data_IF_362165714318
#
_entry.id   IF_362165714318
#
_cell.length_a   1.000
_cell.length_b   1.000
_cell.length_c   1.000
_cell.angle_alpha   90.00
_cell.angle_beta   90.00
_cell.angle_gamma   90.00
#
_symmetry.space_group_name_H-M   'P 1'
#
loop_
_entity.id
_entity.type
_entity.pdbx_description
1 polymer ?
#
# COMPACT_ATOMS: atom_id res chain seq x y z
N UNK A 1 10.78 -5.96 20.10
CA UNK A 1 9.90 -5.02 19.82
C UNK A 1 9.44 -4.61 18.22
N UNK A 2 8.28 -4.98 17.66
CA UNK A 2 8.13 -4.86 16.39
C UNK A 2 8.02 -3.09 16.10
N UNK A 3 9.11 -2.53 15.07
CA UNK A 3 8.97 -1.28 14.96
C UNK A 3 7.53 -0.94 14.40
N UNK A 4 6.95 -0.11 14.46
CA UNK A 4 5.54 0.02 14.35
C UNK A 4 5.38 1.50 13.46
N UNK A 5 4.82 1.57 12.18
CA UNK A 5 4.98 2.95 11.58
C UNK A 5 3.29 3.69 11.73
N UNK A 6 3.23 5.08 11.76
CA UNK A 6 1.96 5.50 11.19
C UNK A 6 1.49 5.77 10.09
N UNK A 7 0.13 5.18 9.91
CA UNK A 7 -0.47 5.00 8.44
C UNK A 7 -0.71 6.69 8.08
N UNK A 8 -0.68 6.92 7.34
CA UNK A 8 -0.96 8.76 6.96
C UNK A 8 -2.43 8.92 6.92
N UNK A 9 -2.58 10.36 7.84
CA UNK A 9 -4.02 10.45 7.22
C UNK A 9 -4.71 11.13 6.00
N UNK A 10 -5.70 10.92 5.32
CA UNK A 10 -6.20 11.23 4.15
C UNK A 10 -5.78 12.96 3.80
N UNK A 11 -5.69 13.76 4.60
CA UNK A 11 -4.91 14.97 3.88
C UNK A 11 -3.16 14.79 4.44
N UNK A 12 -2.52 13.78 4.03
CA UNK A 12 -0.96 13.97 3.91
C UNK A 12 -0.94 13.40 2.71
N UNK A 13 1.01 14.56 2.21
CA UNK A 13 0.99 14.74 0.69
C UNK A 13 1.41 13.21 0.46
N UNK A 14 1.48 13.30 -0.87
CA UNK A 14 1.80 12.43 -1.99
C UNK A 14 3.64 11.80 -1.83
N UNK A 15 4.16 12.59 -0.84
CA UNK A 15 5.54 12.13 -0.14
C UNK A 15 5.19 11.21 0.92
N UNK A 16 4.27 11.42 1.98
CA UNK A 16 4.34 10.70 3.20
C UNK A 16 3.42 9.33 2.60
N UNK A 17 2.34 9.24 1.89
CA UNK A 17 1.77 8.13 1.19
C UNK A 17 2.84 7.23 0.59
N UNK A 18 3.46 7.72 -0.24
CA UNK A 18 5.11 6.90 -1.02
C UNK A 18 6.18 6.59 0.17
N UNK A 19 6.47 7.26 1.06
CA UNK A 19 7.10 6.58 2.01
C UNK A 19 6.89 5.51 3.22
N UNK A 20 5.11 5.77 3.82
CA UNK A 20 4.76 4.89 4.05
C UNK A 20 4.66 3.21 2.95
N UNK A 21 4.21 3.59 2.14
CA UNK A 21 4.21 2.42 0.94
C UNK A 21 5.76 2.03 0.89
N UNK A 22 7.25 2.42 1.24
CA UNK A 22 8.53 1.99 1.72
C UNK A 22 8.35 1.40 2.86
N UNK A 23 7.33 1.14 3.70
CA UNK A 23 8.11 0.56 5.01
C UNK A 23 6.92 -0.74 4.75
N UNK A 24 7.03 -1.23 3.48
CA UNK A 24 6.68 -2.64 3.41
C UNK A 24 7.57 -2.56 2.62
N UNK A 25 8.27 -4.10 2.63
CA UNK A 25 8.90 -4.78 1.67
C UNK A 25 7.90 -5.94 1.04
N UNK A 26 7.65 -5.32 0.14
CA UNK A 26 6.59 -6.56 -0.83
C UNK A 26 7.43 -7.79 -1.36
N UNK A 27 8.61 -7.50 -1.94
CA UNK A 27 9.62 -8.65 -2.48
C UNK A 27 9.95 -9.29 -1.75
N UNK A 28 10.33 -9.28 -0.38
CA UNK A 28 10.79 -10.29 0.76
C UNK A 28 9.70 -11.17 1.31
N UNK A 29 8.29 -10.67 1.21
CA UNK A 29 7.37 -11.16 1.98
C UNK A 29 6.72 -11.86 1.57
N UNK A 30 6.48 -12.55 0.09
CA UNK A 30 5.76 -12.27 -0.98
C UNK A 30 6.63 -13.37 -1.80
N UNK A 31 8.10 -13.38 -1.65
CA UNK A 31 8.94 -14.11 -2.66
C UNK A 31 8.96 -13.58 -3.93
N UNK A 32 9.41 -12.91 -4.07
CA UNK A 32 9.45 -11.91 -5.57
C UNK A 32 7.85 -11.18 -6.13
N UNK A 33 8.55 -11.05 -7.33
CA UNK A 33 7.55 -9.87 -8.10
C UNK A 33 6.00 -10.51 -8.56
N UNK A 34 6.56 -11.69 -9.40
CA UNK A 34 5.54 -12.23 -9.64
C UNK A 34 4.45 -12.41 -8.60
N UNK A 35 4.63 -13.14 -7.60
CA UNK A 35 3.37 -12.84 -5.90
C UNK A 35 2.92 -11.70 -5.92
N UNK A 36 4.18 -10.89 -5.62
CA UNK A 36 3.38 -9.68 -5.09
C UNK A 36 2.46 -8.91 -6.27
N UNK A 37 2.70 -8.91 -7.66
CA UNK A 37 1.96 -8.65 -8.72
C UNK A 37 0.32 -9.41 -8.94
N UNK A 38 0.57 -10.44 -8.52
CA UNK A 38 -0.78 -11.48 -8.62
C UNK A 38 -1.72 -11.04 -7.33
N UNK A 39 -1.43 -10.48 -6.25
CA UNK A 39 -2.05 -10.08 -4.74
C UNK A 39 -2.74 -8.75 -5.24
N UNK A 40 -1.61 -8.25 -5.91
CA UNK A 40 -1.98 -6.50 -5.82
C UNK A 40 -2.80 -6.43 -7.52
N UNK A 41 -2.87 -7.35 -8.08
CA UNK A 41 -3.80 -7.40 -8.90
C UNK A 41 -5.26 -8.14 -8.69
N UNK A 42 -5.27 -9.11 -7.96
CA UNK A 42 -6.34 -9.25 -7.26
C UNK A 42 -7.23 -8.52 -6.23
N UNK A 43 -6.78 -7.61 -5.39
CA UNK A 43 -7.13 -6.55 -5.00
C UNK A 43 -7.53 -5.30 -5.61
N UNK A 44 -6.92 -5.07 -6.77
CA UNK A 44 -7.66 -3.86 -7.74
C UNK A 44 -8.44 -4.57 -8.36
N UNK A 45 -8.34 -5.83 -8.93
CA UNK A 45 -9.74 -6.55 -9.82
C UNK A 45 -10.89 -6.50 -8.79
N UNK A 46 -10.63 -6.58 -7.15
CA UNK A 46 -11.94 -6.59 -6.48
C UNK A 46 -11.92 -4.85 -6.68
N UNK A 47 -11.40 -3.92 -6.11
CA UNK A 47 -11.88 -2.94 -6.17
C UNK A 47 -12.99 -2.45 -6.97
N UNK A 48 -11.98 -2.60 -8.65
CA UNK A 48 -12.69 -1.96 -9.51
C UNK A 48 -14.21 -2.98 -9.97
N UNK A 49 -14.27 -4.32 -9.23
CA UNK A 49 -15.66 -4.55 -9.69
C UNK A 49 -17.03 -4.26 -8.35
N UNK A 50 -16.07 -4.16 -7.57
CA UNK A 50 -16.86 -3.76 -6.21
C UNK A 50 -16.74 -2.65 -5.44
N UNK A 51 -15.81 -1.98 -5.67
CA UNK A 51 -15.61 -1.06 -5.09
C UNK A 51 -14.70 -1.48 -3.31
N UNK A 52 -15.08 -2.79 -3.20
CA UNK A 52 -14.42 -2.89 -1.88
C UNK A 52 -12.94 -3.40 -2.08
N UNK A 53 -11.88 -3.33 -0.84
CA UNK A 53 -10.66 -3.62 -1.27
C UNK A 53 -10.52 -4.76 -0.56
N UNK A 54 -10.79 -5.38 0.56
CA UNK A 54 -10.58 -6.39 1.47
C UNK A 54 -10.90 -5.83 2.94
N UNK A 55 -10.34 -6.84 3.67
CA UNK A 55 -9.71 -6.65 5.52
C UNK A 55 -8.47 -6.96 5.74
N UNK A 56 -8.12 -7.45 4.56
CA UNK A 56 -6.29 -7.80 4.68
C UNK A 56 -5.36 -6.93 4.74
N UNK A 57 -4.79 -6.76 5.95
CA UNK A 57 -3.85 -5.58 5.80
C UNK A 57 -2.75 -5.45 5.26
N UNK A 58 -2.38 -6.65 5.37
CA UNK A 58 -0.61 -7.31 4.53
C UNK A 58 -1.48 -7.57 3.08
N UNK A 59 -1.90 -8.19 2.52
CA UNK A 59 -2.35 -7.71 1.29
C UNK A 59 -2.60 -6.51 0.58
N UNK A 60 -3.47 -5.69 1.55
CA UNK A 60 -3.57 -4.28 1.30
C UNK A 60 -2.50 -3.27 1.21
N UNK A 61 -1.05 -3.53 2.30
CA UNK A 61 -0.03 -3.01 2.23
C UNK A 61 0.87 -2.80 0.89
N UNK A 62 1.01 -5.30 0.53
CA UNK A 62 1.50 -5.06 -0.73
C UNK A 62 0.90 -4.66 -1.34
N UNK A 63 -0.43 -4.81 -2.12
CA UNK A 63 -0.93 -3.83 -3.42
C UNK A 63 -0.50 -2.40 -3.22
N UNK A 64 -0.44 -1.62 -2.22
CA UNK A 64 0.11 0.03 -2.09
C UNK A 64 1.96 -0.14 -2.63
N UNK A 65 2.96 -0.94 -1.97
CA UNK A 65 4.13 -1.40 -2.17
C UNK A 65 3.93 -1.13 -4.10
N UNK A 66 3.68 -2.41 -4.39
CA UNK A 66 3.65 -2.47 -5.92
C UNK A 66 2.98 -0.92 -6.41
N UNK A 67 2.11 -0.63 -6.27
CA UNK A 67 1.82 0.71 -6.58
C UNK A 67 2.32 2.47 -6.65
N UNK A 68 2.96 2.43 -5.35
CA UNK A 68 4.30 2.93 -5.36
C UNK A 68 5.37 2.63 -6.27
N UNK A 69 5.49 1.30 -6.62
CA UNK A 69 6.70 0.68 -7.51
C UNK A 69 6.31 1.27 -8.94
N UNK A 70 5.33 1.27 -9.18
CA UNK A 70 4.80 1.38 -10.23
C UNK A 70 4.77 2.72 -10.77
N UNK A 71 4.09 4.00 -9.91
CA UNK A 71 4.21 5.15 -9.91
C UNK A 71 5.78 5.75 -10.01
N UNK A 72 6.38 5.08 -8.67
CA UNK A 72 8.17 5.54 -9.92
C UNK A 72 8.78 5.03 -10.84
N UNK A 73 8.17 4.24 -11.34
CA UNK A 73 8.86 3.65 -12.84
C UNK A 73 8.29 4.37 -13.98
N UNK A 74 6.61 5.09 -13.95
CA UNK A 74 6.35 5.81 -14.84
C UNK A 74 5.05 6.63 -14.39
N UNK A 75 4.61 6.83 -13.13
CA UNK A 75 3.82 7.96 -12.58
C UNK A 75 3.70 9.03 -13.10
N UNK A 76 2.78 9.76 -13.49
CA UNK A 76 2.88 11.45 -13.36
C UNK A 76 1.88 11.53 -12.35
N UNK A 77 1.93 12.95 -11.74
CA UNK A 77 1.39 13.95 -10.82
C UNK A 77 1.20 13.45 -9.66
N UNK A 78 0.67 12.97 -8.57
CA UNK A 78 0.45 13.03 -7.62
C UNK A 78 -0.05 11.76 -6.67
N UNK A 79 1.10 11.08 -5.84
CA UNK A 79 0.88 9.88 -5.95
C UNK A 79 -0.43 9.59 -4.76
N UNK A 80 -0.53 10.59 -3.53
CA UNK A 80 -1.63 10.96 -2.89
C UNK A 80 -2.98 10.76 -3.68
N UNK A 81 -3.35 11.38 -4.81
CA UNK A 81 -4.21 11.66 -5.69
C UNK A 81 -5.06 10.17 -6.16
N UNK A 82 -4.08 9.20 -6.34
CA UNK A 82 -4.73 8.36 -7.64
C UNK A 82 -5.68 7.53 -6.25
N UNK A 83 -6.83 7.09 -7.06
CA UNK A 83 -7.89 6.77 -6.47
C UNK A 83 -8.15 5.73 -5.62
N UNK A 84 -7.09 4.68 -6.23
CA UNK A 84 -6.81 3.57 -5.43
C UNK A 84 -5.66 3.34 -4.33
N UNK A 85 -5.31 4.53 -4.27
CA UNK A 85 -3.82 4.81 -3.09
C UNK A 85 -4.70 5.34 -1.98
N UNK A 86 -5.42 6.28 -2.21
CA UNK A 86 -6.35 7.12 -1.66
C UNK A 86 -7.10 5.77 -0.47
N UNK A 87 -7.73 4.81 -0.96
CA UNK A 87 -8.87 3.82 -0.68
C UNK A 87 -7.73 3.33 0.19
N UNK A 88 -6.82 2.69 -0.64
CA UNK A 88 -5.81 1.37 0.48
C UNK A 88 -5.00 2.50 1.63
N UNK A 89 -4.96 3.43 1.52
CA UNK A 89 -4.42 4.08 3.35
C UNK A 89 -5.19 4.23 3.69
N UNK A 90 -6.83 5.02 3.46
CA UNK A 90 -7.72 4.88 4.77
C UNK A 90 -8.33 4.05 4.77
N UNK A 91 -8.25 2.68 3.68
CA UNK A 91 -8.83 1.65 4.45
C UNK A 91 -7.76 0.37 5.32
N UNK A 92 -6.42 0.54 5.30
CA UNK A 92 -5.62 0.14 6.40
C UNK A 92 -5.21 1.30 7.08
N UNK A 93 -5.87 2.11 7.22
CA UNK A 93 -5.55 2.80 8.26
C UNK A 93 -7.25 2.50 9.76
N UNK A 94 -8.30 2.06 8.72
CA UNK A 94 -9.84 1.89 9.63
C UNK A 94 -9.63 0.67 10.07
N UNK A 95 -8.52 -0.24 9.52
CA UNK A 95 -8.83 -1.61 10.06
C UNK A 95 -7.78 -1.41 11.29
N UNK A 96 -6.55 -0.98 10.82
CA UNK A 96 -5.27 -0.76 12.25
C UNK A 96 -5.68 0.04 13.53
N UNK A 97 -6.13 1.07 13.60
CA UNK A 97 -6.75 1.85 13.96
C UNK A 97 -5.48 3.17 14.19
N UNK A 98 -5.05 2.90 12.84
CA UNK A 98 -3.64 4.08 12.39
C UNK A 98 -2.64 4.34 12.65
N UNK A 99 -1.72 2.41 13.20
CA UNK A 99 -0.33 1.99 13.39
C UNK A 99 -0.87 0.72 12.74
N UNK A 100 0.78 0.44 12.00
CA UNK A 100 0.96 -0.94 11.41
C UNK A 100 2.33 -1.46 11.49
N UNK A 101 2.24 -2.83 12.07
CA UNK A 101 3.80 -3.02 12.08
C UNK A 101 4.40 -2.56 10.99
N UNK A 102 6.02 -2.72 10.69
CA UNK A 102 6.73 -2.01 9.84
C UNK A 102 7.29 -3.59 9.75
N UNK A 103 7.16 -4.23 8.36
CA UNK A 103 7.30 -5.61 7.28
C UNK A 103 8.47 -5.00 6.30
N UNK A 104 9.50 -4.76 6.49
CA UNK A 104 11.03 -5.20 6.11
C UNK A 104 10.82 -3.31 5.35
N UNK A 105 12.02 -3.15 5.71
CA UNK A 105 12.47 -1.58 4.80
C UNK A 105 13.29 -1.82 3.97
N UNK A 106 12.77 -0.84 2.24
CA UNK A 106 13.74 -1.02 1.23
C UNK A 106 14.35 0.24 1.42
N UNK A 107 15.77 -0.24 1.72
CA UNK A 107 16.60 0.93 1.63
C UNK A 107 17.02 1.70 -0.11
#
# INVERSE_FOLDING_TARGET
>A
MAEQVRVPDDGAGGSEFFSFAHTYNGYELRDGFEPLAAVAQTVRERWERTGELGDDVDQLRACLFFEARAFRHGGYGRFDQRPIVAALVSRIRSLSGGVVPLRGTVA
#
